data_IF_279861080224
#
_entry.id   IF_279861080224
#
_cell.length_a   1.000
_cell.length_b   1.000
_cell.length_c   1.000
_cell.angle_alpha   90.00
_cell.angle_beta   90.00
_cell.angle_gamma   90.00
#
_symmetry.space_group_name_H-M   'P 1'
#
loop_
_entity.id
_entity.type
_entity.pdbx_description
1 polymer ?
#
# COMPACT_ATOMS: atom_id res chain seq x y z
N UNK A 1 -28.22 2.21 -8.93
CA UNK A 1 -28.38 3.63 -8.22
C UNK A 1 -27.31 4.43 -7.09
N UNK A 2 -25.77 5.03 -6.99
CA UNK A 2 -25.12 5.77 -6.31
C UNK A 2 -25.84 6.14 -4.99
N UNK A 3 -25.50 5.94 -3.38
CA UNK A 3 -25.89 6.67 -2.74
C UNK A 3 -26.33 7.93 -2.25
N UNK A 4 -27.03 8.91 -2.05
CA UNK A 4 -26.64 10.41 -1.72
C UNK A 4 -25.30 10.44 -0.64
N UNK A 5 -24.83 9.49 0.23
CA UNK A 5 -23.85 9.36 1.14
C UNK A 5 -22.70 8.69 0.61
N UNK A 6 -21.68 8.93 0.95
CA UNK A 6 -21.01 8.18 1.39
C UNK A 6 -20.03 7.81 2.64
N UNK A 7 -19.79 6.64 3.18
CA UNK A 7 -19.25 6.45 4.76
C UNK A 7 -17.51 6.37 4.45
N UNK A 8 -16.92 7.56 4.50
CA UNK A 8 -15.52 7.85 4.49
C UNK A 8 -14.63 7.73 5.59
N UNK A 9 -14.87 7.86 6.91
CA UNK A 9 -14.51 7.78 8.26
C UNK A 9 -15.27 7.31 9.28
N UNK A 10 -14.38 6.75 10.27
CA UNK A 10 -15.07 5.74 11.52
C UNK A 10 -14.34 6.68 12.61
N UNK A 11 -14.71 6.78 13.76
CA UNK A 11 -14.21 7.17 15.19
C UNK A 11 -14.08 5.68 16.02
N UNK A 12 -12.94 5.51 16.51
CA UNK A 12 -12.06 4.88 17.12
C UNK A 12 -12.13 5.50 18.59
N UNK A 13 -12.09 4.85 19.73
CA UNK A 13 -12.15 6.40 20.97
C UNK A 13 -10.22 6.03 21.26
N UNK A 14 -9.26 4.89 20.75
CA UNK A 14 -8.30 4.75 20.97
C UNK A 14 -7.31 5.29 19.63
N UNK A 15 -8.03 5.11 18.09
CA UNK A 15 -7.28 5.85 16.87
C UNK A 15 -8.01 6.73 16.80
N UNK A 16 -8.85 7.32 17.36
CA UNK A 16 -9.65 8.47 16.25
C UNK A 16 -9.86 8.55 15.20
N UNK A 17 -10.68 9.13 14.40
CA UNK A 17 -10.64 9.13 13.21
C UNK A 17 -9.94 7.70 12.32
N UNK A 18 -10.41 7.01 11.84
CA UNK A 18 -9.96 6.22 10.82
C UNK A 18 -10.81 6.15 9.16
N UNK A 19 -9.74 6.52 8.35
CA UNK A 19 -10.50 6.77 6.91
C UNK A 19 -11.08 5.54 6.83
N UNK A 20 -11.93 4.88 5.97
CA UNK A 20 -12.14 3.75 5.68
C UNK A 20 -12.57 4.01 3.96
N UNK A 21 -12.61 4.82 3.36
CA UNK A 21 -12.67 4.92 1.87
C UNK A 21 -11.64 4.08 0.89
N UNK A 22 -12.39 3.25 0.58
CA UNK A 22 -11.61 2.30 -0.13
C UNK A 22 -10.76 3.20 -1.68
N UNK A 23 -10.95 3.87 -2.04
CA UNK A 23 -10.69 4.81 -2.90
C UNK A 23 -9.62 5.99 -2.73
N UNK A 24 -9.67 6.09 -1.21
CA UNK A 24 -8.55 6.90 -0.94
C UNK A 24 -7.17 6.79 -1.21
N UNK A 25 -6.82 5.56 -1.04
CA UNK A 25 -5.30 5.29 -1.26
C UNK A 25 -4.97 5.52 -2.40
N UNK A 26 -5.42 4.71 -3.58
CA UNK A 26 -5.23 5.12 -4.87
C UNK A 26 -5.41 6.28 -5.24
N UNK A 27 -6.01 7.35 -4.89
CA UNK A 27 -6.49 8.86 -5.43
C UNK A 27 -5.29 9.44 -4.32
N UNK A 28 -4.67 9.47 -3.53
CA UNK A 28 -3.49 9.37 -2.41
C UNK A 28 -2.72 9.65 -3.30
N UNK A 29 -1.68 7.98 -3.59
CA UNK A 29 -1.03 7.58 -4.21
C UNK A 29 -0.67 8.32 -5.84
N UNK A 30 -2.17 8.28 -6.63
CA UNK A 30 -2.12 9.57 -7.85
C UNK A 30 -1.43 10.44 -7.55
N UNK A 31 -2.17 11.40 -6.63
CA UNK A 31 -1.83 12.42 -6.65
C UNK A 31 0.11 12.53 -5.97
N UNK A 32 0.32 11.41 -5.37
CA UNK A 32 1.65 12.21 -5.46
C UNK A 32 2.68 11.50 -6.07
N UNK A 33 2.57 10.66 -6.60
CA UNK A 33 2.89 10.03 -8.19
C UNK A 33 2.86 11.02 -9.45
N UNK A 34 1.92 12.09 -9.62
CA UNK A 34 1.90 13.31 -10.50
C UNK A 34 2.41 14.20 -10.11
N UNK A 35 2.84 14.10 -8.53
CA UNK A 35 4.00 15.29 -8.11
C UNK A 35 5.09 15.02 -8.38
N UNK A 36 5.70 13.94 -8.59
CA UNK A 36 6.92 13.94 -9.11
C UNK A 36 7.18 14.13 -10.42
N UNK A 37 8.39 13.86 -10.80
CA UNK A 37 9.07 14.30 -11.91
C UNK A 37 9.20 13.14 -12.35
N UNK A 38 7.83 12.22 -13.28
CA UNK A 38 8.53 10.80 -14.16
C UNK A 38 7.46 11.64 -15.11
N UNK A 39 8.49 10.77 -16.46
CA UNK A 39 7.81 10.87 -17.41
C UNK A 39 6.65 10.43 -17.89
N UNK A 40 5.92 9.45 -17.41
CA UNK A 40 4.70 8.83 -17.51
C UNK A 40 4.80 8.35 -16.25
N UNK A 41 3.10 8.52 -15.97
CA UNK A 41 2.24 8.04 -14.99
C UNK A 41 0.56 7.25 -15.17
N UNK A 42 0.92 6.10 -15.43
CA UNK A 42 -0.33 5.18 -16.02
C UNK A 42 -1.37 4.29 -14.97
N UNK A 43 -2.11 5.40 -14.30
CA UNK A 43 -3.29 4.14 -13.89
C UNK A 43 -3.78 2.99 -14.20
N UNK A 44 -4.15 1.80 -13.42
CA UNK A 44 -4.60 0.48 -13.65
C UNK A 44 -4.13 -0.05 -15.17
N UNK A 45 -2.63 -0.24 -14.93
CA UNK A 45 -1.84 -1.16 -15.60
C UNK A 45 -1.75 -2.53 -15.70
N UNK A 46 -2.23 -3.02 -16.90
CA UNK A 46 -1.82 -4.64 -16.82
C UNK A 46 -0.83 -4.68 -16.96
N UNK A 47 0.01 -6.07 -16.41
CA UNK A 47 1.22 -6.40 -15.99
C UNK A 47 1.27 -8.29 -15.69
N UNK A 48 1.41 -9.12 -16.74
CA UNK A 48 0.89 -10.60 -16.52
C UNK A 48 -0.20 -10.66 -16.42
N UNK A 49 -1.02 -11.58 -15.84
CA UNK A 49 -2.11 -11.65 -15.27
C UNK A 49 -2.91 -11.02 -14.48
N UNK A 50 -2.55 -9.53 -14.07
CA UNK A 50 -3.24 -8.67 -13.23
C UNK A 50 -3.16 -7.03 -13.33
N UNK A 51 -3.87 -6.69 -12.60
CA UNK A 51 -3.65 -4.97 -12.84
C UNK A 51 -3.14 -4.53 -11.53
N UNK A 52 -1.98 -3.70 -11.93
CA UNK A 52 -1.41 -3.06 -10.98
C UNK A 52 -1.87 -1.49 -10.85
N UNK A 53 -1.63 -0.87 -9.93
CA UNK A 53 -2.34 0.27 -9.63
C UNK A 53 -1.79 1.82 -10.42
N UNK A 54 -0.21 1.53 -10.38
CA UNK A 54 0.44 1.86 -11.24
C UNK A 54 1.97 1.57 -11.85
N UNK A 55 1.86 2.25 -13.34
CA UNK A 55 2.96 1.86 -13.85
C UNK A 55 3.69 3.82 -14.28
N UNK A 56 4.80 3.91 -14.23
CA UNK A 56 5.64 5.10 -14.49
C UNK A 56 7.06 4.57 -15.02
N UNK A 57 7.14 5.74 -15.95
CA UNK A 57 9.01 5.76 -16.95
C UNK A 57 9.21 6.91 -16.12
N UNK A 58 10.57 7.40 -16.02
CA UNK A 58 11.40 7.92 -15.77
C UNK A 58 13.25 7.79 -16.03
N UNK A 59 13.40 8.63 -16.97
CA UNK A 59 14.81 8.33 -17.67
C UNK A 59 14.83 6.71 -17.92
N UNK A 60 13.92 6.52 -18.71
CA UNK A 60 14.09 5.24 -19.71
C UNK A 60 14.45 4.09 -18.28
N UNK A 61 13.86 4.51 -17.52
CA UNK A 61 13.86 3.40 -16.27
C UNK A 61 12.08 3.09 -16.21
N UNK A 62 11.43 1.86 -15.93
CA UNK A 62 9.84 1.66 -15.90
C UNK A 62 9.76 0.86 -14.00
N UNK A 63 9.30 1.65 -13.77
CA UNK A 63 8.37 1.28 -11.97
C UNK A 63 6.92 1.10 -12.25
N UNK A 64 6.65 0.03 -11.69
CA UNK A 64 5.56 -0.76 -10.93
C UNK A 64 5.46 -0.31 -9.53
N UNK A 65 4.24 0.02 -9.58
CA UNK A 65 3.36 0.35 -7.63
C UNK A 65 2.45 -0.13 -7.48
N UNK A 66 2.33 -0.89 -7.10
CA UNK A 66 0.71 -1.46 -6.10
C UNK A 66 0.44 -0.73 -4.95
N UNK A 67 -0.36 -0.51 -4.63
CA UNK A 67 -1.13 0.44 -3.58
C UNK A 67 -1.86 -0.92 -2.50
N UNK A 68 -1.73 -0.60 -1.50
CA UNK A 68 -2.57 -1.09 -0.10
C UNK A 68 -3.11 -0.01 0.89
N UNK A 69 -4.28 -0.05 0.92
CA UNK A 69 -4.57 0.60 1.98
C UNK A 69 -4.86 -0.08 3.63
N UNK A 70 -4.04 0.58 4.58
CA UNK A 70 -4.12 -0.20 5.37
C UNK A 70 -5.12 0.85 6.55
N UNK A 71 -6.44 0.14 7.74
CA UNK A 71 -6.83 0.27 8.29
C UNK A 71 -7.12 -0.46 9.80
N UNK A 72 -6.70 -1.55 9.57
CA UNK A 72 -6.28 -2.37 10.69
C UNK A 72 -4.64 -2.07 11.50
N UNK A 73 -5.50 -1.65 13.06
CA UNK A 73 -4.00 -1.35 14.08
C UNK A 73 -3.84 -2.77 14.69
N UNK A 74 -2.31 -2.59 14.94
CA UNK A 74 -2.18 -3.92 16.01
C UNK A 74 -2.39 -3.45 18.03
N UNK A 75 -3.46 -3.72 18.08
CA UNK A 75 -3.78 -3.37 19.39
C UNK A 75 -2.78 -3.63 20.69
N UNK A 76 -1.40 -4.52 20.22
CA UNK A 76 -0.04 -5.12 21.03
C UNK A 76 0.98 -3.98 21.23
N UNK A 77 0.78 -3.50 19.19
CA UNK A 77 2.25 -2.50 19.03
C UNK A 77 1.91 -1.85 18.85
N UNK A 78 1.53 -0.42 19.65
CA UNK A 78 1.03 0.98 19.18
C UNK A 78 1.56 1.50 17.99
N UNK A 79 1.75 2.04 16.67
CA UNK A 79 2.42 2.88 15.94
C UNK A 79 2.72 1.62 14.80
N UNK A 80 1.79 0.50 15.28
CA UNK A 80 1.91 -0.63 13.72
C UNK A 80 0.37 -0.65 13.49
N UNK A 81 0.47 -1.10 11.76
CA UNK A 81 -0.66 -1.32 11.31
C UNK A 81 -0.28 -2.65 10.53
N UNK A 82 -1.75 -3.55 10.24
CA UNK A 82 -1.51 -5.00 9.76
C UNK A 82 -2.03 -5.45 8.50
N UNK A 83 -1.83 -5.76 7.61
CA UNK A 83 -2.17 -6.05 6.32
C UNK A 83 -2.31 -7.24 6.27
N UNK A 84 -2.95 -8.10 5.71
CA UNK A 84 -4.53 -7.92 5.16
C UNK A 84 -5.41 -7.91 6.12
N UNK A 85 -6.40 -7.03 6.57
CA UNK A 85 -7.54 -7.06 7.41
C UNK A 85 -8.36 -8.40 7.23
N UNK A 86 -8.74 -8.93 6.40
CA UNK A 86 -9.09 -10.27 5.72
C UNK A 86 -8.13 -10.95 4.75
N UNK A 87 -8.77 -11.89 4.74
CA UNK A 87 -7.69 -13.40 3.38
C UNK A 87 -7.83 -12.41 2.60
N UNK A 88 -6.43 -12.29 1.45
CA UNK A 88 -6.69 -11.60 0.19
C UNK A 88 -5.88 -12.66 -0.82
N UNK A 89 -6.36 -13.53 -1.63
CA UNK A 89 -6.01 -14.38 -2.89
C UNK A 89 -4.83 -13.01 -3.65
N UNK A 90 -5.79 -12.16 -3.86
CA UNK A 90 -5.22 -10.90 -4.82
C UNK A 90 -4.10 -10.15 -4.79
N UNK A 91 -4.04 -9.86 -3.35
CA UNK A 91 -3.11 -9.33 -2.39
C UNK A 91 -1.61 -9.75 -3.04
N UNK A 92 -2.13 -11.60 -2.59
CA UNK A 92 -0.67 -12.68 -3.00
C UNK A 92 -0.14 -12.67 -4.45
N UNK A 93 -1.10 -12.79 -5.39
CA UNK A 93 -1.01 -12.80 -6.50
C UNK A 93 -0.04 -11.46 -7.11
N UNK A 94 -1.08 -10.62 -6.44
CA UNK A 94 -0.27 -9.17 -7.09
C UNK A 94 1.18 -8.89 -6.59
N UNK A 95 2.11 -9.56 -5.31
CA UNK A 95 3.06 -9.78 -4.54
C UNK A 95 3.98 -10.82 -5.74
N UNK A 96 3.53 -11.84 -6.31
CA UNK A 96 4.14 -12.39 -7.23
C UNK A 96 4.73 -11.95 -8.54
N UNK A 97 3.80 -11.21 -9.13
CA UNK A 97 3.83 -10.19 -10.42
C UNK A 97 4.65 -9.07 -9.97
N UNK A 98 4.65 -8.43 -9.16
CA UNK A 98 5.99 -7.71 -8.43
C UNK A 98 7.12 -8.14 -8.24
N UNK A 99 7.10 -9.34 -8.10
CA UNK A 99 8.14 -10.54 -7.71
C UNK A 99 8.84 -10.73 -9.05
N UNK A 100 8.23 -11.10 -9.78
CA UNK A 100 8.97 -11.34 -11.32
C UNK A 100 9.04 -10.24 -11.98
N UNK A 101 8.12 -9.06 -12.21
CA UNK A 101 8.85 -7.79 -12.81
C UNK A 101 10.03 -7.17 -12.15
N UNK A 102 10.21 -7.26 -10.94
CA UNK A 102 11.61 -6.87 -10.56
C UNK A 102 12.39 -8.00 -11.03
N UNK A 103 12.52 -9.10 -11.29
CA UNK A 103 13.52 -10.28 -11.86
C UNK A 103 13.74 -9.75 -13.20
N UNK A 104 12.51 -8.96 -14.26
CA UNK A 104 12.52 -8.54 -15.24
C UNK A 104 13.32 -6.83 -15.56
N UNK A 105 13.21 -6.19 -13.88
CA UNK A 105 14.24 -4.74 -14.39
C UNK A 105 13.29 -3.91 -14.19
N UNK A 106 12.37 -4.08 -13.44
CA UNK A 106 11.35 -2.62 -13.02
C UNK A 106 11.57 -2.73 -11.83
N UNK A 107 11.63 -1.25 -11.45
CA UNK A 107 11.57 -0.73 -10.39
C UNK A 107 10.25 -1.03 -9.84
N UNK A 108 10.10 -1.85 -8.47
CA UNK A 108 8.52 -2.46 -7.95
C UNK A 108 8.54 -2.12 -6.44
N UNK A 109 7.62 -1.78 -6.20
CA UNK A 109 7.12 -1.37 -4.62
C UNK A 109 5.52 -1.66 -4.49
N UNK A 110 5.88 -2.28 -3.04
CA UNK A 110 3.90 -1.95 -2.72
C UNK A 110 4.53 -0.66 -1.42
N UNK A 111 3.06 0.08 -1.59
CA UNK A 111 2.65 1.22 -0.89
C UNK A 111 1.34 0.93 -0.18
N UNK A 112 2.26 0.88 1.02
CA UNK A 112 0.96 0.55 2.41
C UNK A 112 0.33 2.29 2.53
N UNK A 113 -0.22 2.94 2.18
CA UNK A 113 -0.99 3.88 2.97
C UNK A 113 -1.92 3.83 4.21
N UNK A 114 -1.08 4.32 5.05
CA UNK A 114 -2.02 4.31 6.42
C UNK A 114 -2.87 5.18 6.37
N UNK A 115 -4.46 4.71 7.07
CA UNK A 115 -5.59 5.50 6.49
C UNK A 115 -5.71 5.66 8.48
N UNK A 116 -4.66 6.13 9.12
CA UNK A 116 -4.58 6.29 10.55
C UNK A 116 -3.89 6.87 10.69
N UNK A 117 -4.04 7.93 11.93
CA UNK A 117 -3.02 8.75 12.53
C UNK A 117 -2.08 7.74 13.61
N UNK A 118 -1.12 8.13 13.66
CA UNK A 118 -0.13 7.32 14.78
C UNK A 118 0.76 6.47 14.42
N UNK A 119 -0.19 6.08 12.95
CA UNK A 119 0.52 4.23 12.99
C UNK A 119 1.67 4.99 11.99
N UNK A 120 2.88 3.85 11.55
CA UNK A 120 4.55 4.46 11.29
C UNK A 120 4.41 3.64 10.33
N UNK A 121 4.10 2.41 10.42
CA UNK A 121 4.44 0.74 9.70
C UNK A 121 3.90 -0.20 9.42
N UNK A 122 3.76 -1.20 8.35
CA UNK A 122 3.08 -2.12 8.23
C UNK A 122 3.53 -3.74 8.63
N UNK A 123 2.71 -4.43 8.99
CA UNK A 123 3.38 -5.94 9.66
C UNK A 123 2.40 -6.77 8.51
N UNK A 124 2.59 -7.75 8.46
CA UNK A 124 2.05 -8.84 7.95
C UNK A 124 1.01 -9.48 8.75
N UNK A 125 -0.60 -9.35 8.58
CA UNK A 125 -1.03 -10.25 9.48
C UNK A 125 -1.28 -11.60 9.00
N UNK A 126 -0.76 -12.41 10.03
CA UNK A 126 -0.19 -13.64 9.67
C UNK A 126 -1.84 -14.48 10.08
N UNK A 127 -2.28 -14.10 11.12
CA UNK A 127 -4.05 -14.62 11.42
C UNK A 127 -4.69 -14.28 10.11
N UNK A 128 -4.48 -13.32 9.70
CA UNK A 128 -5.89 -13.36 8.38
C UNK A 128 -5.09 -14.30 7.18
N UNK A 129 -4.20 -13.96 7.11
CA UNK A 129 -3.62 -14.63 5.83
C UNK A 129 -1.40 -15.22 5.64
N UNK A 130 -1.09 -16.24 6.21
CA UNK A 130 -0.09 -16.25 6.06
C UNK A 130 0.54 -16.64 4.70
N UNK A 131 -0.09 -16.34 3.57
CA UNK A 131 0.49 -16.79 2.70
C UNK A 131 1.26 -15.13 2.02
N UNK A 132 0.28 -14.20 2.54
CA UNK A 132 0.44 -12.89 2.28
C UNK A 132 2.05 -12.19 3.12
N UNK A 133 2.48 -13.10 3.81
CA UNK A 133 3.62 -12.40 4.44
C UNK A 133 4.78 -13.77 3.82
N UNK A 134 4.43 -14.58 3.27
CA UNK A 134 5.20 -15.34 2.28
C UNK A 134 5.67 -14.54 1.58
N UNK A 135 5.10 -14.26 1.05
CA UNK A 135 4.88 -13.65 -0.59
C UNK A 135 5.51 -12.27 -0.67
N UNK A 136 5.07 -11.26 0.61
CA UNK A 136 5.58 -10.43 0.51
C UNK A 136 7.30 -10.37 1.23
N UNK A 137 7.78 -11.55 2.07
CA UNK A 137 8.98 -11.03 2.38
C UNK A 137 9.73 -12.14 0.79
N UNK A 138 9.21 -12.96 0.55
CA UNK A 138 9.97 -13.20 -1.47
C UNK A 138 10.29 -11.89 -2.22
N UNK A 139 9.36 -11.01 -2.18
CA UNK A 139 9.12 -9.69 -2.91
C UNK A 139 9.91 -8.82 -2.66
N UNK A 140 10.29 -8.43 -0.87
CA UNK A 140 11.28 -8.17 -0.33
C UNK A 140 12.99 -8.70 -1.31
N UNK A 141 12.78 -9.98 -0.65
CA UNK A 141 14.66 -10.51 -1.18
C UNK A 141 14.54 -10.39 -2.88
N UNK A 142 13.24 -9.88 -3.95
CA UNK A 142 13.82 -10.11 -5.34
C UNK A 142 13.91 -8.48 -5.73
N UNK A 143 13.89 -7.60 -4.33
CA UNK A 143 14.20 -6.06 -4.92
C UNK A 143 12.87 -5.13 -4.68
N UNK A 144 12.04 -5.79 -4.44
CA UNK A 144 10.57 -5.18 -4.47
C UNK A 144 10.32 -3.87 -2.89
N UNK A 145 10.07 -2.57 -3.49
CA UNK A 145 10.72 -2.36 -1.98
C UNK A 145 9.17 -1.82 -1.23
N UNK A 146 9.14 -2.07 -0.22
CA UNK A 146 8.05 -2.03 0.92
C UNK A 146 8.07 -0.34 1.51
N UNK A 147 7.18 0.09 1.40
CA UNK A 147 6.84 1.58 1.56
C UNK A 147 5.66 2.05 1.97
N UNK A 148 5.81 2.96 3.27
CA UNK A 148 5.04 2.85 4.48
C UNK A 148 4.77 4.42 4.41
N UNK A 149 3.12 5.19 3.94
CA UNK A 149 2.81 6.50 3.80
C UNK A 149 1.94 6.80 5.04
N UNK A 150 2.06 7.19 5.95
CA UNK A 150 1.69 7.70 7.17
C UNK A 150 0.66 8.62 6.45
N UNK A 151 -0.43 9.03 6.77
CA UNK A 151 -1.30 9.92 6.74
C UNK A 151 -1.89 10.67 7.79
N UNK A 152 -2.36 11.68 7.63
CA UNK A 152 -3.01 12.90 8.81
C UNK A 152 -4.46 12.65 8.35
N UNK A 153 -5.74 11.99 9.02
CA UNK A 153 -6.98 11.81 8.84
C UNK A 153 -7.77 13.06 10.00
N UNK A 154 -8.74 13.58 9.04
CA UNK A 154 -9.47 14.05 9.72
C UNK A 154 -11.14 13.31 9.56
N UNK A 155 -12.37 13.87 10.27
CA UNK A 155 -13.45 13.27 10.01
C UNK A 155 -13.89 13.21 8.74
N UNK A 156 -13.02 14.28 7.60
CA UNK A 156 -13.48 14.44 6.53
C UNK A 156 -12.76 15.10 4.87
N UNK A 157 -11.08 14.77 5.91
CA UNK A 157 -9.70 15.04 5.32
C UNK A 157 -9.27 13.93 5.61
N UNK A 158 -7.74 13.58 4.55
CA UNK A 158 -6.68 12.29 4.38
C UNK A 158 -5.53 12.70 3.83
N UNK A 159 -4.40 12.99 4.37
CA UNK A 159 -3.49 13.23 3.45
C UNK A 159 -2.05 12.89 3.89
N UNK A 160 -1.35 12.47 2.72
CA UNK A 160 0.29 11.90 3.05
C UNK A 160 1.16 12.84 3.96
N UNK A 161 1.77 12.41 4.89
CA UNK A 161 2.66 13.65 5.58
C UNK A 161 3.90 12.89 5.67
N UNK A 162 4.08 11.84 5.44
CA UNK A 162 5.71 10.92 5.75
C UNK A 162 5.46 9.89 4.90
N UNK A 163 6.67 9.55 4.12
CA UNK A 163 7.22 8.21 3.57
C UNK A 163 8.72 7.61 4.58
N UNK A 164 8.03 6.32 4.54
CA UNK A 164 9.09 5.67 5.06
C UNK A 164 9.28 4.31 3.93
N UNK A 165 10.66 3.78 3.85
CA UNK A 165 11.10 2.93 3.36
C UNK A 165 11.37 1.86 4.07
N UNK A 166 10.50 0.78 3.99
CA UNK A 166 10.66 -0.52 5.17
C UNK A 166 11.70 -1.94 4.52
N UNK A 167 11.45 -2.01 3.48
CA UNK A 167 12.37 -3.30 2.67
C UNK A 167 13.11 -3.89 3.78
N UNK A 168 14.90 -3.25 4.36
CA UNK A 168 15.19 -3.99 5.01
C UNK A 168 14.30 -4.92 6.62
N UNK A 169 13.59 -4.57 7.04
CA UNK A 169 12.73 -5.61 8.12
C UNK A 169 12.47 -6.53 7.63
N UNK A 170 11.90 -6.49 6.09
CA UNK A 170 11.11 -8.07 5.66
C UNK A 170 12.19 -9.10 4.82
N UNK A 171 13.26 -8.27 4.62
CA UNK A 171 14.10 -9.18 4.02
C UNK A 171 15.00 -10.22 5.40
N UNK A 172 14.98 -9.65 6.38
CA UNK A 172 15.50 -10.02 7.47
C UNK A 172 14.61 -10.94 8.37
N UNK A 173 13.37 -10.91 7.51
CA UNK A 173 12.32 -12.25 8.53
C UNK A 173 12.48 -13.29 8.31
#
# INVERSE_FOLDING_TARGET
>A
MPSAYDLISVYKPRLKWVNIDSLAPNMLMKQQLMSLNYDLVKPEYTYGESRIDFYMESNGERFLTEVKGCTLADDLHPGTGLFPDAPTERGVKHLQELTKAAKEGYHCSIAFVIQMNGIHCVLPNEGAQPEFKEALVKAARAGVQIVCYSCHVEVDSIKITGVVGDTSRFVNM
#
